data_IF_680044283252
#
_entry.id   IF_680044283252
#
_cell.length_a   1.000
_cell.length_b   1.000
_cell.length_c   1.000
_cell.angle_alpha   90.00
_cell.angle_beta   90.00
_cell.angle_gamma   90.00
#
_symmetry.space_group_name_H-M   'P 1'
#
loop_
_entity.id
_entity.type
_entity.pdbx_description
1 polymer ?
#
# COMPACT_ATOMS: atom_id res chain seq x y z
N UNK A 1 23.22 9.40 -3.91
CA UNK A 1 21.40 9.72 -2.95
C UNK A 1 20.50 9.11 -3.75
N UNK A 2 19.86 8.16 -2.51
CA UNK A 2 18.96 7.28 -3.09
C UNK A 2 17.40 8.25 -2.76
N UNK A 3 16.40 7.40 -3.68
CA UNK A 3 14.99 7.88 -3.53
C UNK A 3 14.54 8.40 -2.09
N UNK A 4 14.95 7.32 -1.31
CA UNK A 4 14.08 8.06 0.09
C UNK A 4 14.81 9.24 0.62
N UNK A 5 16.02 9.55 0.61
CA UNK A 5 16.67 10.63 1.16
C UNK A 5 16.40 11.99 0.33
N UNK A 6 15.91 11.70 -1.17
CA UNK A 6 15.59 12.87 -1.69
C UNK A 6 14.34 13.00 -1.51
N UNK A 7 13.28 12.28 -0.98
CA UNK A 7 12.17 12.50 -0.55
C UNK A 7 11.78 13.09 0.71
N UNK A 8 12.92 12.30 1.70
CA UNK A 8 12.68 12.98 3.12
C UNK A 8 13.58 14.61 3.22
N UNK A 9 14.21 15.00 1.93
CA UNK A 9 14.95 16.27 2.10
C UNK A 9 13.52 16.99 1.44
N UNK A 10 12.73 16.65 0.45
CA UNK A 10 11.62 17.41 -0.33
C UNK A 10 10.46 17.66 0.71
N UNK A 11 10.11 16.37 1.53
CA UNK A 11 9.08 16.79 2.50
C UNK A 11 10.00 17.88 3.91
N UNK A 12 10.78 18.03 4.26
CA UNK A 12 11.64 18.80 5.35
C UNK A 12 11.48 20.40 4.55
N UNK A 13 11.77 20.14 3.12
CA UNK A 13 11.45 21.39 2.61
C UNK A 13 10.23 22.46 3.08
N UNK A 14 9.40 21.49 2.21
CA UNK A 14 7.68 21.60 2.54
C UNK A 14 7.09 21.76 4.23
N UNK A 15 8.22 21.29 4.82
CA UNK A 15 7.58 21.42 6.53
C UNK A 15 6.72 20.10 6.96
N UNK A 16 6.61 19.04 6.37
CA UNK A 16 5.09 18.31 6.51
C UNK A 16 6.26 16.76 7.05
N UNK A 17 5.31 15.84 7.60
CA UNK A 17 5.78 15.07 8.23
C UNK A 17 5.96 14.11 7.01
N UNK A 18 7.14 12.64 7.38
CA UNK A 18 7.38 11.45 6.39
C UNK A 18 6.17 10.69 6.98
N UNK A 19 5.01 10.10 6.12
CA UNK A 19 4.09 9.38 7.16
C UNK A 19 3.42 8.38 5.94
N UNK A 20 3.11 7.09 6.07
CA UNK A 20 2.44 6.75 4.91
C UNK A 20 0.87 7.77 4.39
N UNK A 21 0.58 8.18 4.98
CA UNK A 21 -0.58 8.98 4.78
C UNK A 21 -0.38 10.77 4.63
N UNK A 22 -0.89 11.52 4.19
CA UNK A 22 -0.94 12.88 4.36
C UNK A 22 -2.43 12.95 4.90
N UNK A 23 -2.14 13.94 6.57
CA UNK A 23 -3.35 14.27 7.48
C UNK A 23 -3.57 15.70 6.79
N UNK A 24 -4.43 16.19 6.13
CA UNK A 24 -5.24 17.52 5.87
C UNK A 24 -6.41 17.44 6.86
N UNK A 25 -6.94 18.23 7.60
CA UNK A 25 -8.09 18.50 8.73
C UNK A 25 -8.33 17.59 9.20
N UNK A 26 -9.13 17.04 8.99
CA UNK A 26 -10.20 15.79 9.62
C UNK A 26 -9.84 14.39 8.16
N UNK A 27 -9.20 14.85 7.08
CA UNK A 27 -8.85 14.36 5.96
C UNK A 27 -7.38 13.48 5.92
N UNK A 28 -7.15 12.35 5.38
CA UNK A 28 -6.30 11.25 5.80
C UNK A 28 -6.34 11.11 3.72
N UNK A 29 -5.25 11.39 2.96
CA UNK A 29 -4.91 11.13 1.85
C UNK A 29 -4.13 10.35 1.56
N UNK A 30 -3.77 9.31 0.42
CA UNK A 30 -2.84 8.65 0.24
C UNK A 30 -2.75 8.59 -1.08
N UNK A 31 -1.54 9.19 -1.89
CA UNK A 31 -1.31 8.59 -3.64
C UNK A 31 -0.04 7.50 -3.33
N UNK A 32 -0.43 6.23 -4.35
CA UNK A 32 0.64 5.75 -4.42
C UNK A 32 0.72 5.29 -5.93
N UNK A 33 1.94 4.63 -6.51
CA UNK A 33 2.65 4.73 -7.69
C UNK A 33 3.09 3.52 -8.16
N UNK A 34 2.46 2.78 -9.03
CA UNK A 34 3.54 1.63 -9.37
C UNK A 34 3.36 1.61 -10.71
N UNK A 35 4.85 1.26 -11.27
CA UNK A 35 5.22 0.73 -12.63
C UNK A 35 4.98 -0.96 -12.79
N UNK A 36 4.46 -0.92 -13.99
CA UNK A 36 4.69 -2.55 -13.90
C UNK A 36 5.85 -3.22 -13.98
N UNK A 37 7.33 -2.89 -14.81
CA UNK A 37 8.33 -3.49 -14.77
C UNK A 37 8.92 -3.45 -13.51
N UNK A 38 8.53 -2.55 -12.45
CA UNK A 38 9.45 -3.14 -11.16
C UNK A 38 8.20 -3.83 -9.97
N UNK A 39 6.95 -3.04 -10.74
CA UNK A 39 6.39 -4.17 -9.22
C UNK A 39 5.04 -5.58 -9.92
N UNK A 40 4.71 -4.98 -11.26
CA UNK A 40 3.95 -6.36 -11.27
C UNK A 40 4.62 -7.95 -11.35
N UNK A 41 3.96 -8.65 -10.82
CA UNK A 41 4.49 -10.17 -10.37
C UNK A 41 4.23 -10.86 -11.50
N UNK A 42 5.24 -11.93 -11.78
CA UNK A 42 5.20 -12.87 -12.66
C UNK A 42 3.84 -13.85 -13.35
N UNK A 43 3.16 -14.05 -11.69
CA UNK A 43 1.83 -14.48 -11.75
C UNK A 43 0.62 -13.83 -11.43
N UNK A 44 0.57 -12.78 -11.73
CA UNK A 44 -0.08 -11.59 -11.82
C UNK A 44 -1.35 -11.05 -13.40
N UNK A 45 -2.41 -11.55 -13.40
CA UNK A 45 -2.92 -11.04 -14.29
C UNK A 45 -2.81 -9.58 -14.26
N UNK A 46 -3.25 -8.78 -15.13
CA UNK A 46 -2.99 -7.32 -15.31
C UNK A 46 -4.53 -6.86 -14.37
N UNK A 47 -5.78 -7.74 -14.53
CA UNK A 47 -6.66 -7.40 -13.47
C UNK A 47 -6.02 -6.98 -11.85
N UNK A 48 -5.50 -8.40 -11.35
CA UNK A 48 -4.59 -8.61 -10.50
C UNK A 48 -3.93 -6.90 -10.22
N UNK A 49 -3.28 -6.93 -10.91
CA UNK A 49 -2.14 -5.76 -10.65
C UNK A 49 -3.23 -4.37 -10.70
N UNK A 50 -4.14 -4.52 -11.04
CA UNK A 50 -5.11 -2.76 -10.53
C UNK A 50 -5.35 -2.99 -9.23
N UNK A 51 -6.24 -4.49 -8.74
CA UNK A 51 -6.54 -4.88 -7.60
C UNK A 51 -5.22 -4.58 -6.34
N UNK A 52 -4.55 -4.99 -6.78
CA UNK A 52 -3.05 -4.85 -6.15
C UNK A 52 -2.72 -3.40 -5.59
N UNK A 53 -2.71 -2.46 -6.81
CA UNK A 53 -2.76 -1.12 -6.28
C UNK A 53 -3.56 -0.03 -5.30
N UNK A 54 -4.94 -0.74 -5.75
CA UNK A 54 -6.06 -0.29 -4.54
C UNK A 54 -5.86 -0.38 -3.20
N UNK A 55 -5.61 -2.07 -2.94
CA UNK A 55 -5.22 -2.40 -1.31
C UNK A 55 -3.95 -2.43 -0.85
N UNK A 56 -2.63 -1.57 -1.74
CA UNK A 56 -1.52 -1.32 -0.91
C UNK A 56 -1.89 0.54 -0.26
N UNK A 57 -2.39 0.74 -1.08
CA UNK A 57 -3.47 2.15 -0.59
C UNK A 57 -3.95 1.98 0.32
N UNK A 58 -5.42 1.45 -0.08
CA UNK A 58 -5.94 1.10 1.57
C UNK A 58 -4.83 0.40 2.92
N UNK A 59 -4.19 -0.44 2.82
CA UNK A 59 -3.32 -0.84 3.74
C UNK A 59 -3.19 0.50 4.73
N UNK A 60 -2.16 1.31 3.21
CA UNK A 60 -1.41 2.93 4.08
C UNK A 60 -2.64 3.25 5.02
N UNK A 61 -3.90 3.65 4.59
CA UNK A 61 -4.90 4.25 5.36
C UNK A 61 -5.48 3.64 6.24
N UNK A 62 -5.39 1.87 6.48
CA UNK A 62 -6.25 1.49 7.13
C UNK A 62 -4.62 1.16 8.83
N UNK A 63 -3.83 0.98 8.34
CA UNK A 63 -2.40 1.52 9.58
C UNK A 63 -2.48 2.66 10.03
N UNK A 64 -3.31 3.46 9.41
CA UNK A 64 -3.60 5.20 10.38
C UNK A 64 -5.05 5.27 10.81
N UNK A 65 -5.96 4.02 10.89
CA UNK A 65 -7.11 3.87 11.45
C UNK A 65 -8.04 5.29 10.26
N UNK A 66 -7.76 5.20 9.25
CA UNK A 66 -8.54 6.23 8.31
C UNK A 66 -9.58 5.15 7.55
N UNK A 67 -10.49 5.60 7.28
CA UNK A 67 -11.45 5.36 7.02
C UNK A 67 -11.74 5.45 5.39
N UNK A 68 -11.12 4.95 4.39
CA UNK A 68 -11.44 5.32 3.45
C UNK A 68 -12.66 5.43 2.48
N UNK A 69 -12.95 6.45 1.69
CA UNK A 69 -14.09 6.94 1.40
C UNK A 69 -14.30 7.02 -0.32
N UNK A 70 -13.38 7.64 -1.00
CA UNK A 70 -12.99 8.27 -2.37
C UNK A 70 -11.94 7.56 -2.94
N UNK A 71 -11.60 6.90 -4.10
CA UNK A 71 -10.76 6.53 -5.12
C UNK A 71 -10.58 7.06 -6.32
N UNK A 72 -10.01 7.76 -6.79
CA UNK A 72 -9.31 8.26 -8.16
C UNK A 72 -8.16 7.01 -8.63
N UNK A 73 -8.18 7.26 -9.80
CA UNK A 73 -6.78 6.10 -10.73
C UNK A 73 -6.31 7.22 -11.85
N UNK A 74 -4.90 7.53 -11.84
CA UNK A 74 -4.70 7.51 -12.99
C UNK A 74 -3.92 6.05 -13.76
N UNK A 75 -4.32 5.59 -14.86
CA UNK A 75 -3.39 4.66 -15.58
C UNK A 75 -2.93 5.00 -16.75
N UNK A 76 -1.92 4.73 -17.40
CA UNK A 76 -1.28 4.69 -18.23
C UNK A 76 -1.24 2.96 -18.66
N UNK A 77 -1.24 3.05 -19.88
CA UNK A 77 -1.36 1.68 -20.84
C UNK A 77 -0.65 1.58 -21.96
N UNK A 78 -0.11 0.55 -22.57
CA UNK A 78 0.22 0.15 -23.87
C UNK A 78 -0.64 0.23 -24.65
N UNK A 79 -2.06 -0.39 -24.27
CA UNK A 79 -3.30 -0.45 -25.13
C UNK A 79 -4.08 -0.65 -24.00
N UNK A 80 -5.39 -0.33 -25.00
CA UNK A 80 -7.12 -0.49 -24.31
C UNK A 80 -7.53 -1.46 -24.00
N UNK A 81 -7.05 -2.65 -24.34
CA UNK A 81 -6.92 -4.17 -23.60
C UNK A 81 -6.25 -4.29 -22.29
N UNK A 82 -5.25 -3.64 -21.91
CA UNK A 82 -4.25 -3.45 -21.13
C UNK A 82 -4.93 -2.80 -19.68
N UNK A 83 -5.33 -1.33 -20.08
CA UNK A 83 -5.91 -1.07 -19.41
C UNK A 83 -7.41 -1.23 -19.13
N UNK A 84 -7.81 -1.95 -19.82
CA UNK A 84 -9.25 -2.00 -19.48
C UNK A 84 -9.50 -3.29 -18.03
N UNK A 85 -8.38 -4.65 -18.68
CA UNK A 85 -8.19 -5.17 -17.18
C UNK A 85 -7.41 -4.55 -15.78
N UNK A 86 -6.87 -3.54 -16.33
CA UNK A 86 -6.77 -2.72 -14.83
C UNK A 86 -7.26 -2.21 -14.47
N UNK A 87 -8.26 -1.55 -14.85
CA UNK A 87 -9.33 -0.22 -14.14
C UNK A 87 -10.75 -1.38 -13.88
N UNK A 88 -10.82 -2.28 -14.75
CA UNK A 88 -11.72 -3.82 -13.97
C UNK A 88 -11.14 -4.36 -12.70
N UNK A 89 -9.23 -4.40 -12.43
CA UNK A 89 -9.15 -4.59 -10.98
C UNK A 89 -9.15 -3.59 -10.01
N UNK A 90 -9.43 -2.58 -10.30
CA UNK A 90 -9.28 -1.51 -9.57
C UNK A 90 -10.66 -1.34 -9.35
N UNK A 91 -12.25 -1.38 -10.06
CA UNK A 91 -13.25 -1.21 -9.90
C UNK A 91 -13.48 -2.94 -8.84
N UNK A 92 -13.13 -3.70 -9.03
CA UNK A 92 -13.35 -5.31 -8.03
C UNK A 92 -12.85 -4.77 -6.82
N UNK A 93 -11.74 -4.27 -6.57
CA UNK A 93 -10.92 -3.96 -5.46
C UNK A 93 -11.91 -2.50 -4.24
N UNK A 94 -12.20 -1.64 -5.16
CA UNK A 94 -12.78 -0.54 -4.98
C UNK A 94 -14.13 -1.06 -4.38
N UNK A 95 -15.07 -1.87 -4.53
CA UNK A 95 -16.33 -2.73 -4.29
C UNK A 95 -15.80 -3.47 -3.14
N UNK A 96 -14.87 -4.59 -3.25
CA UNK A 96 -14.33 -5.18 -2.25
C UNK A 96 -14.20 -4.60 -0.58
N UNK A 97 -13.51 -3.09 -1.19
CA UNK A 97 -13.33 -2.27 0.61
C UNK A 97 -14.52 -1.14 0.71
N UNK A 98 -14.98 -1.17 -0.30
CA UNK A 98 -16.34 -0.52 -0.05
C UNK A 98 -15.98 1.12 -0.25
N UNK A 99 -14.82 1.07 -0.93
CA UNK A 99 -14.35 2.88 -1.22
C UNK A 99 -14.93 3.18 -2.59
N UNK A 100 -15.56 4.06 -2.95
CA UNK A 100 -16.15 4.67 -3.97
C UNK A 100 -15.09 5.32 -4.72
N UNK A 101 -15.26 4.35 -6.04
CA UNK A 101 -14.56 4.88 -7.24
C UNK A 101 -14.85 5.65 -8.61
N UNK A 102 -14.63 7.14 -8.43
CA UNK A 102 -15.22 8.47 -8.24
C UNK A 102 -14.83 9.12 -9.55
N UNK A 103 -13.42 8.54 -10.21
CA UNK A 103 -12.94 8.89 -11.53
C UNK A 103 -11.62 8.67 -11.62
N UNK A 104 -10.69 9.06 -12.65
CA UNK A 104 -9.85 9.00 -13.28
C UNK A 104 -9.66 9.58 -14.02
N UNK A 105 -7.83 9.21 -14.68
CA UNK A 105 -7.56 9.73 -16.11
C UNK A 105 -6.75 8.53 -16.45
N UNK A 106 -6.74 8.58 -17.90
CA UNK A 106 -6.38 7.66 -18.77
C UNK A 106 -5.32 7.87 -20.18
N UNK A 107 -4.11 6.90 -19.98
CA UNK A 107 -3.30 7.50 -20.81
C UNK A 107 -3.35 6.31 -21.51
N UNK A 108 -2.45 7.01 -23.12
CA UNK A 108 -1.34 6.02 -23.65
C UNK A 108 -0.19 6.15 -23.15
N UNK A 109 0.98 5.07 -22.75
CA UNK A 109 2.04 5.19 -22.25
C UNK A 109 2.95 3.50 -23.14
N UNK A 110 4.40 3.63 -23.38
CA UNK A 110 4.99 2.29 -23.47
C UNK A 110 4.95 0.81 -22.34
N UNK A 111 4.48 1.50 -21.43
CA UNK A 111 4.36 0.75 -20.09
C UNK A 111 3.32 1.01 -19.42
N UNK A 112 2.82 0.01 -18.92
CA UNK A 112 1.23 0.27 -17.67
C UNK A 112 1.95 0.94 -16.09
N UNK A 113 1.37 1.78 -16.23
CA UNK A 113 1.87 2.85 -14.75
C UNK A 113 0.30 2.96 -14.13
N UNK A 114 0.27 2.97 -12.60
CA UNK A 114 -1.07 2.77 -12.35
C UNK A 114 -0.90 4.11 -10.89
N UNK A 115 -1.27 4.92 -10.84
CA UNK A 115 -1.51 5.63 -9.64
C UNK A 115 -2.87 5.62 -9.15
N UNK A 116 -3.01 5.63 -7.92
CA UNK A 116 -4.01 5.71 -7.00
C UNK A 116 -3.97 6.52 -5.92
N UNK A 117 -5.28 7.18 -6.11
CA UNK A 117 -5.40 8.69 -5.11
C UNK A 117 -7.03 7.93 -4.28
N UNK A 118 -6.32 8.00 -2.65
CA UNK A 118 -7.34 7.73 -1.72
C UNK A 118 -7.74 8.69 -0.92
N UNK A 119 -8.84 9.07 -0.86
CA UNK A 119 -9.50 10.09 0.12
C UNK A 119 -10.13 9.42 1.51
N UNK A 120 -10.06 10.05 2.65
CA UNK A 120 -10.50 9.16 4.02
C UNK A 120 -10.78 9.55 5.06
N UNK A 121 -11.66 9.80 6.09
CA UNK A 121 -11.40 10.30 7.11
C UNK A 121 -10.38 9.98 8.29
N UNK A 122 -10.05 10.32 9.03
CA UNK A 122 -9.44 10.26 10.14
C UNK A 122 -9.50 10.66 11.75
N UNK A 123 -10.36 9.88 12.32
CA UNK A 123 -10.81 10.23 13.92
C UNK A 123 -9.72 10.71 14.61
N UNK A 124 -8.16 10.15 14.30
CA UNK A 124 -6.94 10.15 15.07
C UNK A 124 -5.67 10.40 13.90
N UNK A 125 -4.73 10.87 14.55
CA UNK A 125 -3.41 11.62 14.01
C UNK A 125 -2.54 10.22 13.98
N UNK A 126 -2.17 9.13 13.53
CA UNK A 126 -0.89 8.04 14.06
C UNK A 126 0.24 8.16 13.07
N UNK A 127 1.62 8.18 13.96
CA UNK A 127 2.98 8.37 13.38
C UNK A 127 3.28 6.82 12.95
N UNK A 128 4.80 7.19 12.36
CA UNK A 128 5.35 6.56 12.69
C UNK A 128 6.56 5.35 13.84
N UNK A 129 6.79 6.93 14.38
CA UNK A 129 7.46 6.75 15.61
C UNK A 129 7.10 6.04 16.64
N UNK A 130 7.61 4.30 17.33
CA UNK A 130 7.07 4.05 18.72
C UNK A 130 7.82 5.03 19.49
N UNK A 131 7.51 4.95 21.25
CA UNK A 131 8.22 5.02 22.38
C UNK A 131 8.76 3.90 23.26
N UNK A 132 10.13 3.64 23.78
CA UNK A 132 10.49 3.13 24.47
C UNK A 132 9.82 2.22 25.69
N UNK A 133 9.65 0.96 25.55
CA UNK A 133 8.52 0.16 26.15
C UNK A 133 7.46 -0.21 25.50
N UNK A 134 7.16 0.39 24.50
CA UNK A 134 6.08 -0.14 23.64
C UNK A 134 6.57 -1.42 22.79
N UNK A 135 5.37 -2.46 22.91
CA UNK A 135 5.28 -3.49 22.19
C UNK A 135 5.00 -3.56 20.60
N UNK A 136 5.90 -4.40 19.99
CA UNK A 136 5.36 -4.74 18.10
C UNK A 136 4.70 -5.07 18.12
N UNK A 137 3.00 -5.37 17.45
CA UNK A 137 3.10 -6.67 17.46
C UNK A 137 2.86 -6.13 15.63
N UNK A 138 2.38 -7.27 15.34
CA UNK A 138 2.02 -7.62 13.54
C UNK A 138 1.20 -8.59 13.31
N UNK A 139 0.85 -8.65 12.49
CA UNK A 139 -0.18 -9.07 11.59
C UNK A 139 0.06 -10.86 11.35
N UNK A 140 -0.17 -11.94 11.53
CA UNK A 140 0.45 -13.18 11.23
C UNK A 140 0.62 -13.29 9.46
N UNK A 141 1.54 -14.51 9.27
CA UNK A 141 1.62 -14.83 8.13
C UNK A 141 2.86 -13.66 7.05
N UNK A 142 4.06 -12.95 8.29
CA UNK A 142 5.02 -12.21 7.72
C UNK A 142 6.28 -13.67 7.03
N UNK A 143 6.58 -13.39 6.13
CA UNK A 143 7.45 -13.84 5.09
C UNK A 143 6.71 -14.94 3.92
N UNK A 144 5.38 -14.98 3.91
CA UNK A 144 4.91 -15.72 2.29
C UNK A 144 5.25 -14.79 1.81
N UNK A 145 5.28 -13.07 0.96
CA UNK A 145 5.49 -12.72 0.38
C UNK A 145 7.11 -13.04 -0.46
N UNK A 146 8.06 -13.18 0.20
CA UNK A 146 9.37 -13.68 0.35
C UNK A 146 9.21 -14.75 -0.52
N UNK A 147 8.39 -15.84 0.22
CA UNK A 147 8.36 -17.01 -0.21
C UNK A 147 7.79 -17.27 -1.63
N UNK A 148 6.89 -16.66 -2.30
CA UNK A 148 6.09 -16.34 -2.90
C UNK A 148 7.01 -15.64 -4.26
N UNK A 149 7.80 -14.53 -3.73
CA UNK A 149 8.07 -13.60 -5.41
C UNK A 149 9.28 -14.89 -5.50
N UNK A 150 10.02 -15.07 -4.20
CA UNK A 150 11.43 -16.11 -4.77
C UNK A 150 10.92 -17.81 -5.39
N UNK A 151 9.99 -18.17 -5.24
CA UNK A 151 9.58 -19.46 -5.72
C UNK A 151 8.33 -20.21 -6.05
N UNK A 152 7.66 -18.87 -6.63
CA UNK A 152 6.41 -19.09 -7.28
C UNK A 152 6.42 -20.52 -8.29
N UNK A 153 7.16 -20.87 -9.00
CA UNK A 153 7.23 -21.87 -9.85
C UNK A 153 7.11 -22.96 -9.19
N UNK A 154 7.17 -23.32 -7.23
CA UNK A 154 7.49 -24.23 -7.14
C UNK A 154 6.26 -24.88 -6.33
N UNK A 155 5.81 -26.10 -7.24
CA UNK A 155 4.47 -26.32 -6.60
C UNK A 155 4.80 -26.94 -5.02
N UNK A 156 4.43 -26.38 -3.62
CA UNK A 156 4.39 -26.65 -2.81
C UNK A 156 3.46 -25.66 -2.14
N UNK A 157 2.56 -26.09 -1.24
CA UNK A 157 1.04 -25.84 -0.46
C UNK A 157 1.69 -24.41 -0.12
N UNK A 158 2.99 -24.11 0.72
CA UNK A 158 3.13 -22.78 1.54
C UNK A 158 3.29 -21.71 0.11
N UNK A 159 4.07 -22.39 -0.89
CA UNK A 159 4.53 -21.02 -1.99
C UNK A 159 2.89 -20.67 -2.75
N UNK A 160 2.11 -21.95 -2.99
CA UNK A 160 1.05 -21.38 -3.79
C UNK A 160 -0.28 -20.42 -2.72
N UNK A 161 0.25 -20.88 -1.45
CA UNK A 161 -0.47 -19.82 -0.23
C UNK A 161 -0.38 -18.57 -0.63
N UNK A 162 0.85 -18.42 -0.58
CA UNK A 162 1.76 -17.12 -0.83
C UNK A 162 1.42 -16.51 -2.19
N UNK A 163 1.23 -17.14 -3.12
CA UNK A 163 0.71 -16.62 -4.42
C UNK A 163 -0.04 -15.96 -4.48
N UNK A 164 -1.47 -16.65 -3.70
CA UNK A 164 -2.98 -16.26 -3.72
C UNK A 164 -2.75 -15.09 -2.67
N UNK A 165 -2.21 -15.14 -1.91
CA UNK A 165 -2.25 -13.50 -1.27
C UNK A 165 -1.42 -12.87 -1.54
N UNK A 166 -0.66 -13.03 -2.36
CA UNK A 166 -0.06 -11.49 -3.55
C UNK A 166 -0.51 -11.15 -4.21
N UNK A 167 -1.05 -12.12 -5.15
CA UNK A 167 -2.54 -11.67 -6.07
C UNK A 167 -3.10 -10.62 -6.04
N UNK A 168 -4.01 -11.00 -5.19
CA UNK A 168 -5.06 -9.99 -4.40
C UNK A 168 -4.87 -10.06 -2.85
N UNK A 169 -3.88 -9.08 -2.15
CA UNK A 169 -3.77 -8.99 -0.93
C UNK A 169 -5.50 -8.23 -0.50
N UNK A 170 -5.83 -8.84 0.90
CA UNK A 170 -6.68 -8.01 1.63
C UNK A 170 -6.73 -7.57 2.76
N UNK A 171 -6.18 -6.17 2.68
CA UNK A 171 -5.44 -5.35 4.09
C UNK A 171 -7.17 -5.54 5.11
N UNK A 172 -7.48 -6.50 5.59
CA UNK A 172 -8.65 -7.07 6.84
C UNK A 172 -7.76 -7.78 7.76
N UNK A 173 -7.26 -6.87 8.68
CA UNK A 173 -6.33 -7.36 10.09
C UNK A 173 -7.50 -6.80 11.40
N UNK A 174 -7.32 -7.24 11.72
CA UNK A 174 -8.08 -6.76 13.67
C UNK A 174 -6.93 -5.54 13.60
N UNK A 175 -7.73 -4.50 14.11
CA UNK A 175 -6.67 -3.49 14.64
C UNK A 175 -6.92 -3.33 16.02
N UNK A 176 -6.18 -2.76 16.76
CA UNK A 176 -6.30 -2.50 18.30
C UNK A 176 -7.28 -0.97 18.36
N UNK A 177 -7.60 -0.78 19.35
CA UNK A 177 -8.42 0.31 19.79
C UNK A 177 -7.18 1.81 19.64
N UNK A 178 -7.52 2.33 18.70
CA UNK A 178 -6.47 3.85 18.48
C UNK A 178 -5.78 4.34 19.51
N UNK A 179 -6.26 4.17 21.05
CA UNK A 179 -6.02 5.17 22.16
C UNK A 179 -4.68 4.57 22.31
N UNK A 180 -4.61 2.88 22.22
CA UNK A 180 -3.51 2.15 22.58
C UNK A 180 -2.69 1.60 21.95
N UNK A 181 -2.62 2.23 20.47
CA UNK A 181 -1.59 2.53 19.45
C UNK A 181 -0.34 4.35 19.55
N UNK A 182 0.63 4.06 19.82
CA UNK A 182 1.74 5.07 20.11
C UNK A 182 1.95 5.19 17.78
N UNK A 183 2.33 4.34 18.03
CA UNK A 183 3.21 4.18 16.28
C UNK A 183 2.19 2.91 14.93
N UNK A 184 2.00 3.38 14.08
CA UNK A 184 1.80 2.12 13.27
C UNK A 184 2.07 2.46 11.75
N UNK A 185 2.45 1.17 10.96
CA UNK A 185 2.87 1.55 9.32
C UNK A 185 2.73 -0.05 8.79
N UNK A 186 2.52 0.08 7.73
CA UNK A 186 2.70 -0.93 7.13
C UNK A 186 3.49 -1.68 6.79
N UNK A 187 4.18 -2.74 5.93
CA UNK A 187 5.10 -3.45 5.81
C UNK A 187 5.23 -3.86 4.35
N UNK A 188 5.72 -2.83 3.53
CA UNK A 188 5.30 -3.09 1.93
C UNK A 188 7.42 -3.30 1.98
N UNK A 189 8.41 -3.12 2.43
CA UNK A 189 9.82 -3.46 2.19
C UNK A 189 10.18 -4.45 2.85
N UNK A 190 9.21 -5.04 3.57
CA UNK A 190 9.55 -6.18 5.02
C UNK A 190 10.26 -5.83 6.22
N UNK A 191 10.04 -6.32 7.48
CA UNK A 191 9.95 -6.08 8.19
C UNK A 191 11.09 -5.46 9.05
N UNK A 192 12.25 -5.78 8.86
CA UNK A 192 13.89 -5.28 9.28
C UNK A 192 13.84 -3.89 8.38
N UNK A 193 13.59 -3.48 6.79
CA UNK A 193 13.76 -2.88 6.71
C UNK A 193 12.15 -1.56 7.03
N UNK A 194 11.10 -1.83 7.55
CA UNK A 194 10.25 -1.08 8.57
C UNK A 194 10.70 -0.79 9.83
N UNK A 195 11.44 -1.69 10.50
CA UNK A 195 12.02 -1.80 11.63
C UNK A 195 12.95 -0.82 11.56
N UNK A 196 13.84 -0.79 10.55
CA UNK A 196 15.16 0.08 10.39
C UNK A 196 14.87 1.57 10.26
N UNK A 197 13.80 2.20 10.23
CA UNK A 197 13.36 3.91 9.97
C UNK A 197 13.06 4.04 11.72
N UNK A 198 12.81 3.44 12.15
CA UNK A 198 12.85 3.82 14.04
C UNK A 198 14.21 4.17 14.23
N UNK A 199 14.21 5.61 15.18
CA UNK A 199 15.78 5.85 16.00
C UNK A 199 16.05 4.97 16.50
N UNK A 200 17.78 4.58 16.97
CA UNK A 200 18.35 4.24 17.47
C UNK A 200 18.97 3.93 18.93
N UNK A 201 17.60 5.27 19.44
CA UNK A 201 17.37 5.25 20.89
C UNK A 201 16.30 4.33 21.23
N UNK A 202 15.59 3.82 20.47
CA UNK A 202 14.71 2.84 20.67
C UNK A 202 14.63 1.60 20.96
N UNK A 203 15.89 0.99 21.13
CA UNK A 203 16.19 -0.57 20.86
C UNK A 203 17.36 -0.58 21.65
#
# INVERSE_FOLDING_TARGET
MGEKAFLKGLLNILGVEDNDVVYIDDLAIKLDGSAASTSKLPFQTWRDFGWRNVAAAVSDLRVKFAAPQFLLASVTAPSLEVAREIIEGIKEASEAFSVKYVGGDLNQGVEAVVDVALLGKAQYRIGRVPRPGDLLITVPYFGYTSIAYRLWQIDHPAVLRGVEMLKRPVPNWPLPRPECVTASMDSSDGLATSCGQWPRALT
#
